data_IF_955625499178
#
_entry.id   IF_955625499178
#
_cell.length_a   1.000
_cell.length_b   1.000
_cell.length_c   1.000
_cell.angle_alpha   90.00
_cell.angle_beta   90.00
_cell.angle_gamma   90.00
#
_symmetry.space_group_name_H-M   'P 1'
#
loop_
_entity.id
_entity.type
_entity.pdbx_description
1 polymer ?
#
# COMPACT_ATOMS: atom_id res chain seq x y z
N UNK A 1 -14.79 -2.64 -14.41
CA UNK A 1 -14.27 -3.17 -13.52
C UNK A 1 -13.03 -2.05 -12.44
N UNK A 2 -12.10 -1.58 -13.52
CA UNK A 2 -11.15 -0.81 -12.72
C UNK A 2 -11.25 0.85 -12.06
N UNK A 3 -12.34 1.38 -13.16
CA UNK A 3 -13.10 2.74 -13.12
C UNK A 3 -13.15 3.17 -11.69
N UNK A 4 -13.61 2.25 -10.72
CA UNK A 4 -13.88 3.08 -9.04
C UNK A 4 -12.77 2.96 -8.68
N UNK A 5 -11.68 1.76 -8.74
CA UNK A 5 -10.43 2.13 -8.24
C UNK A 5 -9.63 3.18 -8.51
N UNK A 6 -9.60 3.52 -10.00
CA UNK A 6 -9.21 4.88 -10.67
C UNK A 6 -9.42 6.00 -10.24
N UNK A 7 -10.52 6.03 -10.20
CA UNK A 7 -11.60 7.10 -9.67
C UNK A 7 -10.76 7.48 -7.78
N UNK A 8 -10.69 6.37 -7.36
CA UNK A 8 -10.70 6.69 -5.89
C UNK A 8 -8.96 7.16 -5.55
N UNK A 9 -7.79 6.72 -6.47
CA UNK A 9 -6.51 7.48 -6.27
C UNK A 9 -6.37 8.40 -7.37
N UNK A 10 -7.36 8.44 -7.96
CA UNK A 10 -7.11 10.29 -8.73
C UNK A 10 -7.89 10.54 -7.91
N UNK A 11 -8.67 10.42 -7.00
CA UNK A 11 -9.33 11.95 -6.63
C UNK A 11 -8.74 12.60 -5.79
N UNK A 12 -7.59 12.61 -5.11
CA UNK A 12 -7.20 14.26 -4.80
C UNK A 12 -6.47 15.17 -5.51
N UNK A 13 -5.60 14.61 -6.83
CA UNK A 13 -5.18 14.95 -7.45
C UNK A 13 -6.26 15.98 -8.73
N UNK A 14 -6.95 15.14 -9.09
CA UNK A 14 -8.81 15.55 -9.69
C UNK A 14 -9.00 16.73 -8.96
N UNK A 15 -9.17 16.80 -7.46
CA UNK A 15 -9.86 17.78 -6.50
C UNK A 15 -8.95 19.35 -6.55
N UNK A 16 -7.90 19.22 -6.40
CA UNK A 16 -6.61 20.29 -6.58
C UNK A 16 -6.72 20.62 -8.02
N UNK A 17 -7.07 20.02 -9.27
CA UNK A 17 -6.64 20.47 -10.55
C UNK A 17 -8.16 21.81 -11.01
N UNK A 18 -9.07 21.04 -10.54
CA UNK A 18 -10.40 21.71 -10.24
C UNK A 18 -10.56 22.90 -9.34
N UNK A 19 -9.72 22.93 -8.11
CA UNK A 19 -9.91 23.86 -7.47
C UNK A 19 -9.27 24.71 -8.18
N UNK A 20 -7.93 24.73 -8.90
CA UNK A 20 -6.95 25.38 -8.85
C UNK A 20 -7.60 26.42 -9.82
N UNK A 21 -8.17 25.51 -11.31
CA UNK A 21 -8.81 25.99 -12.53
C UNK A 21 -9.76 27.05 -12.11
N UNK A 22 -10.66 26.78 -10.71
CA UNK A 22 -11.39 27.54 -10.17
C UNK A 22 -10.75 28.90 -9.55
N UNK A 23 -9.67 28.72 -9.19
CA UNK A 23 -9.14 29.93 -8.77
C UNK A 23 -8.62 30.95 -9.85
N UNK A 24 -7.75 30.38 -10.51
CA UNK A 24 -7.67 30.59 -11.67
C UNK A 24 -8.75 31.61 -12.29
N UNK A 25 -9.65 30.92 -12.76
CA UNK A 25 -11.18 31.69 -13.37
C UNK A 25 -11.03 33.02 -12.23
N UNK A 26 -11.35 32.76 -11.35
CA UNK A 26 -11.45 34.10 -10.38
C UNK A 26 -10.60 35.29 -10.29
N UNK A 27 -9.48 34.74 -10.23
CA UNK A 27 -7.98 35.43 -10.26
C UNK A 27 -8.18 36.49 -11.87
N UNK A 28 -7.98 35.82 -12.99
CA UNK A 28 -8.20 36.06 -14.11
C UNK A 28 -9.60 37.11 -14.55
N UNK A 29 -10.47 37.13 -13.93
CA UNK A 29 -12.06 37.68 -13.69
C UNK A 29 -11.50 39.36 -12.84
N UNK A 30 -10.56 39.13 -11.67
CA UNK A 30 -10.78 40.16 -11.12
C UNK A 30 -11.85 39.90 -9.80
N UNK A 31 -12.31 38.83 -9.33
CA UNK A 31 -13.19 38.80 -8.54
C UNK A 31 -12.39 38.60 -7.34
N UNK A 32 -11.54 38.14 -7.32
CA UNK A 32 -10.59 37.55 -6.02
C UNK A 32 -10.21 38.95 -5.54
N UNK A 33 -9.93 40.01 -6.31
CA UNK A 33 -9.53 41.12 -6.31
C UNK A 33 -10.01 42.19 -5.65
N UNK A 34 -11.37 42.32 -6.23
CA UNK A 34 -12.50 42.80 -5.96
C UNK A 34 -13.20 42.93 -4.62
N UNK A 35 -13.67 41.30 -4.39
CA UNK A 35 -13.73 40.52 -3.04
C UNK A 35 -12.99 41.25 -2.05
N UNK A 36 -11.52 41.13 -2.55
CA UNK A 36 -10.65 41.60 -1.23
C UNK A 36 -10.70 43.24 -1.00
N UNK A 37 -10.79 44.01 -1.74
CA UNK A 37 -11.05 45.43 -1.84
C UNK A 37 -12.42 45.64 -1.50
N UNK A 38 -13.41 45.21 -1.32
CA UNK A 38 -14.51 44.75 -0.17
C UNK A 38 -14.74 44.89 0.74
N UNK A 39 -13.08 44.06 1.55
CA UNK A 39 -12.46 43.98 2.94
C UNK A 39 -12.79 42.14 2.98
N UNK A 40 -12.75 41.50 2.08
CA UNK A 40 -13.36 39.86 2.36
C UNK A 40 -11.61 39.52 2.60
N UNK A 41 -11.71 38.59 3.91
CA UNK A 41 -10.30 38.09 3.66
C UNK A 41 -9.88 36.88 2.72
N UNK A 42 -8.71 36.95 2.29
CA UNK A 42 -8.33 36.04 1.26
C UNK A 42 -9.15 34.15 1.99
N UNK A 43 -8.57 34.17 2.76
CA UNK A 43 -9.16 32.91 3.67
C UNK A 43 -10.45 32.59 3.48
N UNK A 44 -11.30 33.65 3.60
CA UNK A 44 -12.76 33.40 3.55
C UNK A 44 -13.04 33.06 2.13
N UNK A 45 -12.54 33.88 1.05
CA UNK A 45 -12.72 33.25 -0.32
C UNK A 45 -12.34 31.70 -0.58
N UNK A 46 -11.25 31.32 0.18
CA UNK A 46 -10.78 30.02 -0.22
C UNK A 46 -11.68 28.64 0.46
N UNK A 47 -12.41 29.69 1.68
CA UNK A 47 -12.76 28.53 2.88
C UNK A 47 -13.88 27.61 1.91
N UNK A 48 -15.16 28.06 1.20
CA UNK A 48 -15.45 27.27 0.56
C UNK A 48 -15.05 25.90 -0.31
N UNK A 49 -13.84 26.31 -0.84
CA UNK A 49 -13.02 25.54 -2.01
C UNK A 49 -12.60 24.42 -1.13
N UNK A 50 -11.99 24.65 0.47
CA UNK A 50 -11.62 23.51 1.46
C UNK A 50 -12.61 22.79 1.88
N UNK A 51 -13.98 23.71 2.11
CA UNK A 51 -15.15 22.65 2.52
C UNK A 51 -15.68 21.37 1.05
N UNK A 52 -15.47 22.37 0.14
CA UNK A 52 -16.03 21.54 -1.17
C UNK A 52 -15.04 20.11 -0.68
N UNK A 53 -13.41 20.38 -1.04
CA UNK A 53 -13.03 19.22 -1.13
C UNK A 53 -12.96 18.37 0.25
N UNK A 54 -13.10 18.99 1.37
CA UNK A 54 -13.35 17.80 2.56
C UNK A 54 -14.62 16.84 2.30
N UNK A 55 -15.76 17.45 1.79
CA UNK A 55 -16.92 16.81 1.34
C UNK A 55 -16.61 15.38 0.57
N UNK A 56 -15.68 16.07 -0.51
CA UNK A 56 -15.46 15.27 -2.02
C UNK A 56 -14.27 13.94 -1.39
N UNK A 57 -13.48 14.21 -0.01
CA UNK A 57 -12.37 13.52 0.48
C UNK A 57 -13.36 12.41 1.37
N UNK A 58 -14.47 12.47 2.00
CA UNK A 58 -15.85 11.72 2.71
C UNK A 58 -15.80 11.36 1.92
N UNK A 59 -16.52 11.16 0.70
CA UNK A 59 -17.00 10.89 -0.22
C UNK A 59 -15.97 9.77 -1.10
N UNK A 60 -14.73 10.13 -1.24
CA UNK A 60 -13.45 8.69 -1.66
C UNK A 60 -13.29 7.73 -0.59
N UNK A 61 -13.63 8.42 0.86
CA UNK A 61 -12.85 7.51 1.60
C UNK A 61 -14.48 6.38 1.75
N UNK A 62 -15.79 6.91 1.38
CA UNK A 62 -16.63 6.35 1.66
C UNK A 62 -16.55 5.24 -0.19
N UNK A 63 -16.29 5.40 -0.76
CA UNK A 63 -16.19 4.82 -1.94
C UNK A 63 -15.04 3.66 -1.78
N UNK A 64 -14.02 4.11 -0.78
CA UNK A 64 -12.95 3.17 -0.85
C UNK A 64 -13.39 1.81 0.27
N UNK A 65 -14.20 2.42 1.19
CA UNK A 65 -14.55 1.65 2.16
C UNK A 65 -15.88 0.42 1.73
N UNK A 66 -16.91 1.07 0.70
CA UNK A 66 -18.02 0.61 0.65
C UNK A 66 -17.93 -0.02 -0.53
N UNK A 67 -17.66 0.33 -1.51
CA UNK A 67 -17.03 0.19 -3.20
C UNK A 67 -15.80 -1.28 -3.56
N UNK A 68 -14.74 -0.95 -2.92
CA UNK A 68 -13.64 -1.39 -3.02
C UNK A 68 -13.48 -2.94 -2.52
N UNK A 69 -13.91 -3.30 -1.19
CA UNK A 69 -13.93 -4.56 -0.72
C UNK A 69 -14.82 -5.83 -1.45
N UNK A 70 -16.17 -5.15 -2.25
CA UNK A 70 -17.02 -5.85 -3.33
C UNK A 70 -16.72 -6.03 -4.08
N UNK A 71 -15.48 -4.84 -4.73
CA UNK A 71 -14.83 -5.48 -6.18
C UNK A 71 -13.82 -5.92 -6.34
N UNK A 72 -13.04 -6.09 -5.07
CA UNK A 72 -11.72 -6.91 -4.76
C UNK A 72 -11.63 -8.43 -5.28
N UNK A 73 -12.76 -8.88 -4.49
CA UNK A 73 -12.40 -10.59 -5.36
C UNK A 73 -12.65 -10.85 -6.83
N UNK A 74 -13.90 -9.63 -7.63
CA UNK A 74 -13.79 -9.36 -8.91
C UNK A 74 -12.64 -9.08 -9.29
N UNK A 75 -11.92 -8.31 -8.86
CA UNK A 75 -10.84 -7.61 -9.41
C UNK A 75 -9.66 -8.52 -9.69
N UNK A 76 -9.76 -8.91 -8.50
CA UNK A 76 -8.65 -10.14 -8.24
C UNK A 76 -8.86 -11.16 -9.56
N UNK A 77 -9.86 -11.85 -9.32
CA UNK A 77 -10.29 -13.12 -10.67
C UNK A 77 -10.32 -12.63 -12.53
N UNK A 78 -10.41 -11.00 -12.25
CA UNK A 78 -10.02 -10.23 -13.69
C UNK A 78 -8.77 -10.29 -14.12
N UNK A 79 -7.86 -10.01 -12.86
CA UNK A 79 -6.47 -9.98 -12.82
C UNK A 79 -6.21 -11.12 -13.46
N UNK A 80 -5.98 -12.08 -12.57
CA UNK A 80 -5.67 -13.42 -12.70
C UNK A 80 -5.88 -13.79 -14.05
N UNK A 81 -6.92 -13.85 -14.78
CA UNK A 81 -7.30 -13.98 -15.93
C UNK A 81 -6.82 -13.39 -17.26
N UNK A 82 -6.56 -12.03 -17.16
CA UNK A 82 -6.35 -11.46 -17.96
C UNK A 82 -4.79 -11.15 -17.91
N UNK A 83 -3.63 -10.65 -17.22
CA UNK A 83 -2.38 -10.85 -16.98
C UNK A 83 -1.14 -11.50 -16.88
N UNK A 84 -1.67 -12.55 -16.65
CA UNK A 84 -0.94 -14.23 -16.85
C UNK A 84 0.25 -14.22 -15.79
N UNK A 85 0.10 -13.49 -14.50
CA UNK A 85 0.34 -13.09 -13.50
C UNK A 85 0.07 -14.52 -12.49
N UNK A 86 0.40 -15.41 -13.21
CA UNK A 86 -0.19 -17.50 -12.31
C UNK A 86 0.98 -17.47 -11.13
N UNK A 87 2.28 -16.63 -11.59
CA UNK A 87 3.54 -16.99 -10.44
C UNK A 87 3.80 -16.18 -9.06
N UNK A 88 2.82 -16.46 -8.17
CA UNK A 88 3.06 -15.85 -6.69
C UNK A 88 5.14 -16.06 -6.06
N UNK A 89 5.68 -14.84 -5.63
CA UNK A 89 7.01 -14.90 -5.60
C UNK A 89 7.15 -14.77 -3.74
N UNK A 90 8.38 -15.28 -3.30
CA UNK A 90 8.51 -14.95 -1.74
C UNK A 90 7.78 -15.25 -0.79
N UNK A 91 6.84 -16.43 -0.59
CA UNK A 91 5.81 -16.66 -0.04
C UNK A 91 6.18 -17.30 1.06
N UNK A 92 6.02 -16.84 2.34
CA UNK A 92 6.40 -16.97 3.70
C UNK A 92 5.01 -17.51 4.44
N UNK A 93 4.89 -18.97 4.37
CA UNK A 93 3.66 -19.74 5.76
C UNK A 93 3.77 -19.77 6.48
N UNK A 94 3.51 -19.43 7.79
CA UNK A 94 3.66 -20.25 9.18
C UNK A 94 2.65 -21.35 9.22
N UNK A 95 2.43 -22.58 9.68
CA UNK A 95 2.06 -23.70 9.85
C UNK A 95 1.70 -23.14 11.76
N UNK A 96 0.92 -22.80 12.12
CA UNK A 96 0.93 -22.70 13.60
C UNK A 96 0.29 -24.22 14.36
N UNK A 97 -0.12 -24.92 14.00
CA UNK A 97 -0.63 -26.22 14.29
C UNK A 97 0.35 -26.88 14.51
N UNK A 98 1.57 -27.21 13.40
CA UNK A 98 2.59 -28.18 13.72
C UNK A 98 3.88 -27.39 14.24
N UNK A 99 4.07 -26.12 14.41
CA UNK A 99 5.33 -25.55 14.29
C UNK A 99 6.32 -25.43 12.86
N UNK A 100 5.44 -25.38 11.77
CA UNK A 100 6.11 -25.44 10.81
C UNK A 100 6.35 -23.86 10.00
N UNK A 101 7.72 -23.79 9.61
CA UNK A 101 7.66 -22.02 8.72
C UNK A 101 8.43 -22.80 7.38
N UNK A 102 7.12 -22.36 5.88
CA UNK A 102 7.40 -22.83 4.88
C UNK A 102 7.71 -21.18 4.21
N UNK A 103 8.64 -21.41 3.37
CA UNK A 103 8.93 -20.46 2.51
C UNK A 103 8.95 -20.61 0.98
N UNK A 104 8.27 -20.42 0.44
CA UNK A 104 8.56 -20.78 -1.35
C UNK A 104 8.95 -19.65 -2.27
N UNK A 105 10.21 -19.81 -3.04
CA UNK A 105 10.12 -18.89 -3.85
C UNK A 105 9.60 -18.73 -5.21
N UNK A 106 8.83 -19.36 -5.47
CA UNK A 106 7.89 -18.79 -6.52
C UNK A 106 6.60 -20.45 -6.52
N UNK A 107 5.21 -19.56 -6.37
CA UNK A 107 4.50 -20.45 -6.57
C UNK A 107 3.10 -20.82 -8.22
N UNK A 108 3.01 -21.52 -8.84
CA UNK A 108 2.09 -21.01 -9.72
C UNK A 108 1.12 -21.42 -9.37
N UNK A 109 -0.41 -20.87 -9.50
CA UNK A 109 -1.67 -20.50 -9.13
C UNK A 109 -2.10 -21.94 -10.37
N UNK A 110 -1.93 -21.80 -11.24
CA UNK A 110 -3.17 -22.38 -12.40
C UNK A 110 -2.49 -23.78 -12.31
N UNK A 111 -1.24 -24.37 -12.12
CA UNK A 111 -0.75 -25.55 -12.35
C UNK A 111 -0.65 -26.07 -10.46
N UNK A 112 -1.01 -25.23 -9.83
CA UNK A 112 -0.48 -25.50 -8.20
C UNK A 112 0.49 -26.15 -7.86
N UNK A 113 1.57 -25.35 -8.44
CA UNK A 113 3.00 -26.02 -8.13
C UNK A 113 3.81 -24.96 -7.33
N UNK A 114 4.49 -25.45 -6.81
CA UNK A 114 5.53 -24.79 -6.09
C UNK A 114 7.08 -25.18 -6.25
N UNK A 115 8.05 -23.94 -6.53
CA UNK A 115 9.00 -23.99 -6.70
C UNK A 115 9.80 -23.46 -5.74
N UNK A 116 11.01 -23.53 -5.46
CA UNK A 116 12.21 -23.61 -4.20
C UNK A 116 11.67 -23.17 -3.07
N UNK A 117 11.44 -24.89 -2.56
CA UNK A 117 11.18 -24.84 -0.87
C UNK A 117 11.45 -24.98 -0.02
N UNK A 118 11.89 -23.76 1.10
CA UNK A 118 12.42 -24.18 2.20
C UNK A 118 11.54 -24.47 3.31
N UNK A 119 11.91 -25.82 4.29
CA UNK A 119 10.57 -25.91 5.47
C UNK A 119 11.68 -25.68 6.60
N UNK A 120 11.47 -24.93 7.25
CA UNK A 120 11.87 -25.33 8.99
C UNK A 120 11.09 -25.90 9.94
N UNK A 121 11.25 -26.53 10.76
CA UNK A 121 10.30 -27.44 11.64
C UNK A 121 11.22 -27.82 12.64
N UNK A 122 10.78 -28.36 13.84
CA UNK A 122 10.89 -28.80 14.91
C UNK A 122 10.59 -30.34 15.17
N UNK A 123 10.93 -31.38 14.54
CA UNK A 123 10.94 -32.84 15.53
C UNK A 123 10.24 -32.78 17.05
N UNK A 124 8.81 -33.03 16.99
CA UNK A 124 8.00 -33.25 18.54
C UNK A 124 8.68 -34.07 19.05
N UNK A 125 8.79 -35.24 18.35
CA UNK A 125 9.65 -36.69 19.00
C UNK A 125 10.75 -36.50 20.04
N UNK A 126 11.57 -36.17 18.67
CA UNK A 126 13.21 -35.69 19.28
C UNK A 126 13.74 -34.43 19.58
N UNK A 127 12.50 -33.43 19.49
CA UNK A 127 13.05 -31.82 20.20
C UNK A 127 14.07 -31.17 19.07
N UNK A 128 14.44 -32.12 17.83
CA UNK A 128 15.33 -31.64 16.97
C UNK A 128 15.07 -30.87 15.96
N UNK A 129 15.64 -30.20 15.70
CA UNK A 129 15.09 -28.95 14.15
C UNK A 129 15.76 -29.89 13.41
N UNK A 130 14.59 -29.60 12.27
CA UNK A 130 15.46 -29.98 10.51
C UNK A 130 15.03 -28.92 9.92
N UNK A 131 15.72 -28.80 8.80
CA UNK A 131 15.48 -28.09 7.51
C UNK A 131 15.08 -28.87 6.00
N UNK A 132 14.01 -28.64 5.26
CA UNK A 132 13.84 -29.44 4.39
C UNK A 132 14.47 -28.72 3.39
N UNK A 133 14.64 -28.83 2.04
CA UNK A 133 14.89 -27.83 0.99
C UNK A 133 14.18 -28.73 -0.13
N UNK A 134 13.16 -28.40 -0.92
CA UNK A 134 12.99 -29.01 -1.89
C UNK A 134 12.52 -28.43 -3.42
N UNK A 135 12.98 -28.72 -4.42
CA UNK A 135 13.31 -28.26 -6.07
C UNK A 135 11.66 -28.21 -6.21
N UNK A 136 10.62 -28.85 -6.45
CA UNK A 136 9.34 -28.64 -6.43
C UNK A 136 8.41 -29.10 -5.77
N UNK A 137 7.38 -28.52 -5.42
CA UNK A 137 5.90 -29.23 -4.60
C UNK A 137 4.74 -29.16 -5.46
N UNK A 138 3.83 -30.19 -5.21
CA UNK A 138 2.65 -30.24 -5.92
C UNK A 138 1.61 -30.69 -4.93
N UNK A 139 0.31 -29.92 -5.14
CA UNK A 139 -0.73 -30.42 -4.28
C UNK A 139 -1.24 -31.40 -4.56
N UNK A 140 -1.44 -32.66 -3.82
CA UNK A 140 -1.73 -34.35 -3.95
C UNK A 140 -3.37 -34.07 -3.48
N UNK A 141 -3.82 -33.30 -2.40
CA UNK A 141 -5.19 -33.15 -1.55
C UNK A 141 -5.06 -34.05 -0.48
N UNK A 142 -6.07 -33.67 0.46
CA UNK A 142 -5.70 -34.41 1.49
C UNK A 142 -4.99 -34.09 2.78
N UNK A 143 -4.43 -32.12 2.73
CA UNK A 143 -3.52 -31.70 3.40
C UNK A 143 -2.06 -32.39 3.24
N UNK A 144 -2.09 -32.44 2.23
CA UNK A 144 -0.67 -33.13 1.64
C UNK A 144 0.00 -32.78 0.33
N UNK A 145 1.75 -32.29 0.44
CA UNK A 145 2.20 -31.85 -0.83
C UNK A 145 3.46 -33.04 -1.24
N UNK A 146 3.24 -32.86 -2.46
CA UNK A 146 4.31 -33.87 -2.70
C UNK A 146 5.48 -33.17 -3.33
N UNK A 147 6.79 -33.37 -2.29
CA UNK A 147 8.05 -32.63 -2.84
C UNK A 147 8.65 -33.58 -3.55
N UNK A 148 9.42 -32.60 -4.63
CA UNK A 148 10.24 -33.33 -5.62
C UNK A 148 11.53 -33.31 -5.12
N UNK A 149 13.22 -33.72 -5.64
CA UNK A 149 14.37 -33.47 -5.01
C UNK A 149 14.63 -32.95 -3.80
N UNK A 150 14.17 -33.89 -2.93
CA UNK A 150 14.13 -32.84 -1.19
C UNK A 150 15.64 -33.67 -0.57
N UNK A 151 15.74 -32.28 0.24
CA UNK A 151 17.37 -32.51 0.90
C UNK A 151 17.27 -31.82 2.51
N UNK A 152 17.11 -33.30 2.86
CA UNK A 152 16.82 -32.76 4.67
C UNK A 152 17.91 -32.93 5.49
N UNK A 153 18.20 -31.78 6.34
CA UNK A 153 19.44 -31.64 7.16
C UNK A 153 18.86 -31.78 8.37
N UNK A 154 19.28 -32.50 9.16
CA UNK A 154 18.96 -32.40 10.84
C UNK A 154 20.06 -32.30 11.65
N UNK A 155 19.53 -31.29 12.86
CA UNK A 155 20.51 -30.72 13.70
C UNK A 155 20.56 -31.15 14.79
N UNK A 156 21.88 -31.26 15.21
CA UNK A 156 21.78 -31.94 16.86
C UNK A 156 22.79 -30.95 17.67
N UNK A 157 21.72 -30.54 18.21
CA UNK A 157 23.05 -29.19 19.42
C UNK A 157 23.14 -28.54 18.38
N UNK A 158 22.13 -27.82 17.23
CA UNK A 158 22.57 -26.45 16.62
C UNK A 158 23.81 -27.26 15.63
N UNK A 159 24.30 -27.91 15.60
CA UNK A 159 25.21 -28.28 14.61
C UNK A 159 24.84 -29.36 13.32
N UNK A 160 25.30 -28.80 12.31
CA UNK A 160 24.60 -29.53 11.19
C UNK A 160 25.10 -31.13 11.43
N UNK A 161 24.65 -32.41 11.42
CA UNK A 161 24.83 -33.70 11.36
C UNK A 161 24.92 -34.34 9.65
N UNK A 162 25.90 -34.63 9.42
CA UNK A 162 25.95 -35.53 8.05
C UNK A 162 25.59 -36.84 8.11
N UNK A 163 25.16 -37.28 7.24
CA UNK A 163 25.19 -37.08 5.77
C UNK A 163 23.67 -36.21 5.53
N UNK A 164 23.35 -35.48 4.68
CA UNK A 164 22.11 -35.26 3.96
C UNK A 164 21.31 -35.78 3.50
N UNK A 165 20.06 -36.21 3.98
CA UNK A 165 19.35 -37.45 3.24
C UNK A 165 18.67 -36.66 1.93
N UNK A 166 18.73 -37.66 1.18
CA UNK A 166 18.22 -37.06 -0.58
C UNK A 166 17.30 -38.00 -0.88
N UNK A 167 15.99 -37.62 -0.74
CA UNK A 167 14.95 -38.35 -1.69
C UNK A 167 14.24 -37.62 -2.56
N UNK A 168 14.18 -38.74 -3.63
CA UNK A 168 13.36 -38.31 -4.81
C UNK A 168 12.21 -37.64 -4.53
N UNK A 169 11.15 -38.05 -3.52
CA UNK A 169 9.92 -37.81 -3.86
C UNK A 169 9.65 -37.95 -2.16
N UNK A 170 8.93 -37.10 -1.37
CA UNK A 170 8.56 -36.90 0.35
C UNK A 170 6.84 -36.53 -0.54
N UNK A 171 6.16 -37.42 0.39
CA UNK A 171 4.69 -36.79 0.49
C UNK A 171 5.08 -36.05 2.41
N UNK A 172 4.61 -34.87 2.19
CA UNK A 172 4.61 -33.72 3.35
C UNK A 172 3.08 -33.63 3.66
N UNK A 173 2.92 -33.65 4.52
CA UNK A 173 1.63 -33.42 5.47
C UNK A 173 1.78 -32.00 6.33
N UNK A 174 1.04 -31.25 5.76
CA UNK A 174 1.11 -29.97 6.61
C UNK A 174 -0.44 -29.43 6.60
N UNK A 175 -1.14 -28.39 7.40
CA UNK A 175 -2.44 -27.86 7.25
C UNK A 175 -2.08 -26.54 5.97
N UNK A 176 -0.96 -26.32 5.53
CA UNK A 176 -0.85 -25.26 4.74
C UNK A 176 -1.33 -25.68 3.13
N UNK A 177 -2.75 -24.93 2.85
CA UNK A 177 -3.33 -25.33 1.88
C UNK A 177 -2.90 -24.16 0.71
N UNK A 178 -3.29 -24.96 -0.37
CA UNK A 178 -3.24 -23.90 -1.84
C UNK A 178 -3.35 -22.29 -1.67
N UNK A 179 -5.00 -22.55 -0.94
CA UNK A 179 -5.58 -21.48 -0.78
C UNK A 179 -4.95 -20.44 0.70
N UNK A 180 -3.88 -20.83 1.47
CA UNK A 180 -3.56 -20.31 2.06
C UNK A 180 -2.35 -19.53 1.32
N UNK A 181 -1.68 -20.63 0.87
CA UNK A 181 -0.66 -19.33 -0.19
C UNK A 181 -1.38 -18.68 -1.30
N UNK A 182 -2.45 -18.52 -1.93
CA UNK A 182 -2.57 -17.26 -2.47
C UNK A 182 -3.59 -15.88 -1.59
N UNK A 183 -3.52 -16.73 -0.44
CA UNK A 183 -4.08 -15.43 0.40
C UNK A 183 -2.67 -14.09 1.05
N UNK A 184 -1.49 -14.36 0.73
CA UNK A 184 -0.37 -13.63 0.96
C UNK A 184 -0.03 -12.82 0.12
N UNK A 185 -0.20 -12.37 -0.96
CA UNK A 185 -0.11 -11.64 -2.17
C UNK A 185 -1.60 -10.63 -2.95
N UNK A 186 -2.10 -10.44 -1.34
CA UNK A 186 -3.32 -9.66 -2.00
C UNK A 186 -2.75 -8.40 -1.31
N UNK A 187 -2.98 -7.78 -2.71
CA UNK A 187 -2.59 -5.95 -3.01
C UNK A 187 -2.94 -5.13 -1.70
N UNK A 188 -2.14 -5.18 -1.22
CA UNK A 188 -2.42 -3.90 0.36
C UNK A 188 -3.74 -2.96 -0.13
N UNK A 189 -3.33 -2.30 -1.29
CA UNK A 189 -4.00 -1.14 -2.16
C UNK A 189 -6.03 -1.72 -1.99
N UNK A 190 -6.16 -2.94 -2.11
CA UNK A 190 -7.38 -3.51 -2.41
C UNK A 190 -8.04 -3.78 -1.17
N UNK A 191 -7.18 -3.87 0.03
CA UNK A 191 -7.61 -4.77 1.15
C UNK A 191 -8.40 -3.34 1.98
N UNK A 192 -9.62 -3.93 2.53
CA UNK A 192 -10.68 -2.83 3.13
C UNK A 192 -9.42 -2.12 4.85
N UNK A 193 -9.89 -0.66 4.91
CA UNK A 193 -9.38 -0.65 6.02
C UNK A 193 -8.86 -1.73 7.24
N UNK A 194 -10.13 -2.12 7.64
CA UNK A 194 -10.61 -2.94 8.75
C UNK A 194 -10.00 -4.37 8.71
N UNK A 195 -10.40 -4.96 7.13
CA UNK A 195 -9.25 -5.94 6.95
C UNK A 195 -7.81 -5.89 7.03
N UNK A 196 -7.08 -4.28 7.21
CA UNK A 196 -5.29 -4.09 7.17
C UNK A 196 -5.68 -4.31 8.25
N UNK A 197 -6.53 -3.78 9.33
CA UNK A 197 -6.01 -3.73 11.06
C UNK A 197 -6.20 -5.45 11.56
N UNK A 198 -7.05 -6.24 10.64
CA UNK A 198 -7.16 -7.35 11.43
C UNK A 198 -6.16 -8.47 10.86
N UNK A 199 -5.78 -7.99 9.78
CA UNK A 199 -4.17 -8.85 9.24
C UNK A 199 -3.59 -8.40 10.33
N UNK A 200 -3.23 -7.28 10.33
CA UNK A 200 -2.16 -6.29 11.36
C UNK A 200 -2.19 -7.19 12.95
N UNK A 201 -3.08 -7.31 13.62
CA UNK A 201 -3.17 -8.48 14.62
C UNK A 201 -3.16 -10.12 14.08
N UNK A 202 -3.35 -10.51 12.74
CA UNK A 202 -2.89 -11.45 12.78
C UNK A 202 -1.41 -12.32 12.64
N UNK A 203 -0.83 -11.24 11.93
CA UNK A 203 0.15 -11.32 11.15
C UNK A 203 0.95 -10.14 11.92
N UNK A 204 1.77 -10.21 13.35
CA UNK A 204 2.06 -8.65 14.16
C UNK A 204 3.68 -8.68 14.16
N UNK A 205 4.60 -9.64 13.60
CA UNK A 205 5.36 -9.83 12.51
C UNK A 205 5.69 -8.87 10.77
N UNK A 206 4.83 -8.79 10.80
CA UNK A 206 4.89 -8.45 9.01
C UNK A 206 4.34 -6.85 9.04
N UNK A 207 5.67 -6.00 9.08
CA UNK A 207 5.18 -4.36 8.90
C UNK A 207 4.36 -3.98 8.07
N UNK A 208 4.30 -4.17 6.99
CA UNK A 208 2.98 -4.28 5.84
C UNK A 208 2.18 -3.79 6.35
N UNK A 209 1.37 -4.74 6.51
CA UNK A 209 0.04 -4.39 6.85
C UNK A 209 -0.16 -3.13 7.97
N UNK A 210 0.29 -2.49 9.02
CA UNK A 210 0.40 -1.74 9.74
C UNK A 210 0.72 -0.33 9.45
N UNK A 211 1.36 -0.31 8.42
CA UNK A 211 2.11 0.36 7.69
C UNK A 211 0.68 1.07 6.93
N UNK A 212 0.48 0.17 5.51
CA UNK A 212 -0.72 0.24 4.51
C UNK A 212 -2.13 0.37 5.46
N UNK A 213 -2.47 0.06 6.66
CA UNK A 213 -3.39 0.94 7.38
C UNK A 213 -3.15 2.51 7.97
N UNK A 214 -1.97 2.71 8.04
CA UNK A 214 -1.85 4.27 8.78
C UNK A 214 -1.80 5.07 7.35
N UNK A 215 -1.25 4.49 6.22
CA UNK A 215 -0.99 5.30 5.03
C UNK A 215 -2.41 5.64 4.45
N UNK A 216 -3.57 4.67 4.76
CA UNK A 216 -4.73 4.95 4.34
C UNK A 216 -6.03 5.85 5.47
N UNK A 217 -5.43 5.89 6.49
CA UNK A 217 -5.97 6.66 7.05
C UNK A 217 -5.74 8.09 7.07
N UNK A 218 -4.47 8.17 6.84
CA UNK A 218 -3.53 9.84 6.05
C UNK A 218 -4.68 10.08 4.80
N UNK A 219 -4.62 9.31 3.75
CA UNK A 219 -5.42 9.53 2.71
C UNK A 219 -6.70 10.68 2.21
N UNK A 220 -7.18 10.38 3.39
CA UNK A 220 -8.87 11.60 2.59
C UNK A 220 -7.87 12.91 3.19
N UNK A 221 -6.89 12.69 3.75
CA UNK A 221 -6.25 14.36 4.60
C UNK A 221 -5.94 14.83 2.78
N UNK A 222 -5.09 14.44 2.06
CA UNK A 222 -3.95 14.21 1.16
C UNK A 222 -4.79 15.52 -0.06
N UNK A 223 -6.13 15.53 -0.44
CA UNK A 223 -6.41 17.18 -0.84
C UNK A 223 -6.68 17.89 -0.22
N UNK A 224 -6.76 17.62 1.22
CA UNK A 224 -6.69 18.79 1.60
C UNK A 224 -4.82 19.78 2.11
N UNK A 225 -4.48 18.65 2.17
CA UNK A 225 -2.77 19.13 1.66
C UNK A 225 -2.53 19.73 0.42
N UNK A 226 -2.65 18.89 -0.77
CA UNK A 226 -2.62 19.47 -2.12
C UNK A 226 -3.30 20.94 -1.81
N UNK A 227 -4.38 21.55 -1.85
CA UNK A 227 -5.36 22.34 -1.81
C UNK A 227 -3.96 23.60 -0.66
N UNK A 228 -3.71 23.17 0.03
CA UNK A 228 -2.99 23.83 1.13
C UNK A 228 -1.61 24.10 0.51
N UNK A 229 -0.79 23.39 -0.27
CA UNK A 229 0.62 23.42 -1.12
C UNK A 229 0.14 24.23 -2.08
N UNK A 230 -0.93 24.03 -2.93
CA UNK A 230 -1.64 24.41 -4.70
C UNK A 230 -2.11 25.87 -4.53
N UNK A 231 -2.81 26.04 -3.16
CA UNK A 231 -3.07 27.46 -3.15
C UNK A 231 -1.97 28.78 -3.09
N UNK A 232 -1.27 28.49 -2.86
CA UNK A 232 -0.08 29.20 -2.75
C UNK A 232 0.75 29.37 -4.16
N UNK A 233 0.74 28.72 -4.50
CA UNK A 233 1.78 28.63 -6.26
C UNK A 233 0.83 29.36 -7.08
N UNK A 234 -0.46 29.24 -6.89
CA UNK A 234 -1.84 29.91 -8.27
C UNK A 234 -2.07 31.25 -7.71
N UNK A 235 -2.04 31.24 -6.33
CA UNK A 235 -2.53 33.10 -6.24
C UNK A 235 -1.34 33.84 -5.19
N UNK A 236 -0.82 33.28 -4.92
CA UNK A 236 0.77 34.14 -3.65
C UNK A 236 1.83 34.76 -4.31
N UNK A 237 2.49 34.35 -5.16
CA UNK A 237 3.42 34.33 -5.53
C UNK A 237 3.77 35.61 -6.99
N UNK A 238 4.33 37.09 -6.60
CA UNK A 238 3.52 38.11 -7.87
C UNK A 238 4.09 37.82 -9.15
N UNK A 239 5.22 37.09 -9.65
CA UNK A 239 6.07 36.58 -10.51
C UNK A 239 5.44 35.28 -10.87
N UNK A 240 4.68 34.52 -10.16
CA UNK A 240 3.89 32.83 -10.64
C UNK A 240 2.41 33.54 -10.85
N UNK A 241 1.89 34.02 -10.22
CA UNK A 241 0.66 35.10 -10.72
C UNK A 241 0.31 35.75 -11.95
N UNK A 242 1.48 36.37 -12.52
CA UNK A 242 1.97 36.58 -13.65
C UNK A 242 1.35 35.93 -14.99
N UNK A 243 2.23 34.29 -14.78
CA UNK A 243 2.93 33.77 -15.41
C UNK A 243 1.76 32.14 -15.11
N UNK A 244 0.68 31.84 -15.16
CA UNK A 244 -0.26 31.12 -15.02
C UNK A 244 0.51 29.19 -15.45
N UNK A 245 1.09 29.26 -16.24
CA UNK A 245 2.28 28.19 -16.92
C UNK A 245 3.01 27.56 -15.58
N UNK A 246 3.40 28.62 -15.35
CA UNK A 246 4.75 28.42 -13.77
C UNK A 246 3.80 27.46 -12.57
N UNK A 247 2.67 28.53 -12.43
CA UNK A 247 2.03 28.13 -11.20
C UNK A 247 1.32 26.84 -11.09
N UNK A 248 0.93 26.39 -12.75
CA UNK A 248 0.80 25.21 -12.63
C UNK A 248 1.59 23.94 -12.23
N UNK A 249 2.62 24.56 -13.36
CA UNK A 249 3.67 23.53 -13.18
C UNK A 249 4.60 23.63 -11.94
N UNK A 250 4.41 24.15 -10.72
CA UNK A 250 4.62 24.53 -9.71
C UNK A 250 4.37 23.80 -8.99
N UNK A 251 2.81 23.21 -8.40
CA UNK A 251 1.66 22.82 -8.50
C UNK A 251 1.91 21.12 -8.72
N UNK A 252 2.01 21.03 -9.97
CA UNK A 252 2.29 19.77 -10.18
C UNK A 252 3.35 18.51 -9.40
N UNK A 253 4.42 19.67 -9.64
CA UNK A 253 5.59 19.48 -9.00
C UNK A 253 5.99 19.15 -7.65
N UNK A 254 5.23 19.42 -6.55
CA UNK A 254 4.68 19.85 -5.61
C UNK A 254 3.73 18.28 -4.77
N UNK A 255 3.21 18.24 -6.13
CA UNK A 255 2.19 17.02 -6.13
C UNK A 255 3.22 15.53 -6.34
N UNK A 256 3.77 15.73 -7.12
CA UNK A 256 4.49 14.79 -7.68
C UNK A 256 6.23 14.45 -6.38
N UNK A 257 6.40 15.44 -5.91
CA UNK A 257 7.03 15.09 -4.54
C UNK A 257 6.79 14.70 -3.07
N UNK A 258 5.38 15.00 -3.24
CA UNK A 258 4.75 14.31 -2.01
C UNK A 258 4.36 12.67 -2.86
N UNK A 259 4.48 12.59 -3.69
CA UNK A 259 4.05 10.99 -4.09
C UNK A 259 5.51 10.33 -3.76
N UNK A 260 6.69 10.70 -4.37
CA UNK A 260 8.15 10.17 -3.61
C UNK A 260 8.26 10.28 -2.48
N UNK A 261 7.74 11.41 -2.10
CA UNK A 261 8.06 11.15 -0.22
C UNK A 261 7.07 10.03 0.35
N UNK A 262 5.80 9.93 0.28
CA UNK A 262 5.04 9.24 0.36
C UNK A 262 5.41 7.70 0.05
N UNK A 263 5.67 7.44 -1.26
CA UNK A 263 6.71 6.03 -1.75
C UNK A 263 7.79 5.72 -1.06
N UNK A 264 8.82 6.61 -0.34
CA UNK A 264 9.70 6.79 0.26
C UNK A 264 9.55 6.10 1.43
N UNK A 265 8.78 6.76 2.29
CA UNK A 265 8.70 6.54 3.74
C UNK A 265 7.65 5.25 4.05
N UNK A 266 6.80 4.83 3.06
CA UNK A 266 6.23 3.62 2.60
C UNK A 266 6.73 2.50 2.61
N UNK A 267 7.96 2.43 1.77
CA UNK A 267 9.24 1.33 1.37
C UNK A 267 9.84 1.37 2.96
N UNK A 268 10.33 2.40 3.28
CA UNK A 268 11.37 2.09 4.57
C UNK A 268 10.58 1.47 5.91
N UNK A 269 8.96 2.10 5.71
CA UNK A 269 7.95 1.28 6.51
C UNK A 269 7.71 -0.33 6.65
N UNK A 270 7.52 -0.91 5.27
CA UNK A 270 7.05 -1.98 5.05
C UNK A 270 8.29 -3.25 4.87
N UNK A 271 9.81 -1.99 4.78
CA UNK A 271 10.92 -2.90 5.26
C UNK A 271 11.89 -3.00 6.08
N UNK A 272 10.66 -2.65 7.48
CA UNK A 272 10.84 -2.23 9.09
C UNK A 272 11.83 -1.49 9.71
N UNK A 273 12.47 -0.66 8.46
CA UNK A 273 13.14 0.48 9.43
C UNK A 273 13.18 1.56 9.64
N UNK A 274 11.38 1.96 9.56
CA UNK A 274 10.34 3.40 10.15
C UNK A 274 9.36 2.09 10.62
N UNK A 275 9.06 2.94 11.90
CA UNK A 275 8.27 2.78 12.75
C UNK A 275 6.40 2.61 11.97
N UNK A 276 6.10 1.64 11.52
CA UNK A 276 4.87 2.08 10.71
C UNK A 276 3.85 3.51 11.20
N UNK A 277 3.45 3.44 12.22
CA UNK A 277 2.70 5.03 12.16
C UNK A 277 3.55 5.95 11.53
N UNK A 278 5.04 6.36 11.60
CA UNK A 278 5.51 7.29 11.24
C UNK A 278 5.92 6.72 9.53
N UNK A 279 5.94 5.75 9.10
CA UNK A 279 5.88 5.74 7.87
C UNK A 279 4.56 6.27 7.26
N UNK A 280 3.23 6.39 7.58
CA UNK A 280 2.34 6.46 7.16
C UNK A 280 1.49 8.03 7.31
N UNK A 281 2.25 8.93 8.36
CA UNK A 281 1.99 9.84 9.12
C UNK A 281 2.73 11.35 8.86
N UNK A 282 4.45 10.96 8.38
CA UNK A 282 5.29 11.41 8.17
C UNK A 282 5.22 12.21 6.68
N UNK A 283 4.61 11.67 5.40
CA UNK A 283 4.16 12.50 4.36
C UNK A 283 3.27 13.63 4.70
N UNK A 284 2.14 13.00 5.23
CA UNK A 284 1.09 14.33 5.39
C UNK A 284 1.58 15.78 6.13
N UNK A 285 2.42 15.20 7.78
CA UNK A 285 2.89 16.01 8.29
C UNK A 285 3.50 17.09 8.30
N UNK A 286 4.71 16.13 7.23
CA UNK A 286 5.48 17.40 6.30
C UNK A 286 5.10 17.97 5.56
N UNK A 287 4.05 17.74 4.88
CA UNK A 287 3.72 18.94 3.71
C UNK A 287 2.26 19.40 4.03
N UNK A 288 1.55 19.42 5.48
CA UNK A 288 0.90 19.83 5.82
C UNK A 288 1.78 21.50 6.53
N UNK A 289 2.87 21.15 7.43
CA UNK A 289 3.47 21.95 8.12
C UNK A 289 4.33 23.36 6.40
N UNK A 290 4.89 22.51 5.75
CA UNK A 290 5.16 22.95 4.73
C UNK A 290 3.86 24.58 3.94
N UNK A 291 2.98 23.76 3.93
CA UNK A 291 1.93 24.48 3.36
C UNK A 291 1.52 25.78 4.48
N UNK A 292 1.41 25.02 5.88
CA UNK A 292 1.50 26.42 6.32
C UNK A 292 1.88 27.36 6.14
N UNK A 293 3.60 27.30 6.19
CA UNK A 293 4.28 28.22 6.13
C UNK A 293 4.16 28.78 5.34
N UNK A 294 3.59 28.06 4.01
CA UNK A 294 3.45 29.44 2.43
C UNK A 294 2.26 30.19 2.52
N UNK A 295 0.90 29.67 3.48
CA UNK A 295 -0.02 30.04 3.67
C UNK A 295 -0.20 31.41 4.61
N UNK A 296 1.36 31.69 5.73
CA UNK A 296 1.15 32.68 6.39
C UNK A 296 2.24 33.36 5.69
N UNK A 297 2.92 33.01 4.66
CA UNK A 297 4.00 34.26 3.92
C UNK A 297 3.26 34.47 2.81
N UNK A 298 1.61 34.16 2.65
CA UNK A 298 1.10 34.95 1.85
C UNK A 298 -0.23 35.97 2.27
N UNK A 299 -0.04 36.25 4.07
CA UNK A 299 -1.01 36.72 4.41
C UNK A 299 -0.50 37.81 5.29
N UNK A 300 1.13 37.63 5.21
CA UNK A 300 2.13 38.78 5.95
C UNK A 300 2.80 39.95 4.76
#
# INVERSE_FOLDING_TARGET
>A
LFLPVMIAKLFPPIVLIAAGFSLIRLAKSNEIMAMQVAGLSLYRILLPIFVVATLFSFVALANQELLLPTLADKLERARTITFDESEIKDIFVEDQANGLVLRVARYDIVDETMKGIFILGMDREEKKMFTLSAKEGKWVGKDTWYLSDVTRHNYKERNWVPPAIIEKGLFFKTNVRPEDMRREERDPTLISMMGLLDLSRKQPENPKYPVFFYSRMTYPFVSLVFLLLGTPFILGFGTLRRNLFLGISATLCVIGAFFVVTVFCTNLGVTGYLHPILAGWTPLLLFILGGLLLFDWMGA
#
